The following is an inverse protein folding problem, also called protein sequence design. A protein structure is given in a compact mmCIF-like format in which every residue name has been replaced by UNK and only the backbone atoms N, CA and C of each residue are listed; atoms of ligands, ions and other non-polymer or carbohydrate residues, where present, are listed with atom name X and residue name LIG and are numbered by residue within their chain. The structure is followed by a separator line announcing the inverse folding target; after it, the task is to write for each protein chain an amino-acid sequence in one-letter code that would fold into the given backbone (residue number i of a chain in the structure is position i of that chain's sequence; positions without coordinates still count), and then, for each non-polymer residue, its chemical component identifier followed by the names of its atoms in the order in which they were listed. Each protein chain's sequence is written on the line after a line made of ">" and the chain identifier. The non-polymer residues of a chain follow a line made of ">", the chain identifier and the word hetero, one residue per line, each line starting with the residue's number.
data_IF_973420279476
#
_entry.id   IF_973420279476
#
_cell.length_a   1.000
_cell.length_b   1.000
_cell.length_c   1.000
_cell.angle_alpha   90.00
_cell.angle_beta   90.00
_cell.angle_gamma   90.00
#
_symmetry.space_group_name_H-M   'P 1'
#
loop_
_entity.id
_entity.type
_entity.pdbx_description
1 polymer ?
#
# COMPACT_ATOMS: atom_id res chain seq x y z
N UNK A 1 -1.05 15.15 33.43
CA UNK A 1 0.18 16.10 32.86
C UNK A 1 -0.56 16.55 31.05
N UNK A 2 0.63 17.37 30.51
CA UNK A 2 -0.17 17.63 28.95
C UNK A 2 1.53 17.12 27.97
N UNK A 3 0.83 16.80 27.29
CA UNK A 3 1.55 16.43 25.75
C UNK A 3 2.60 17.50 25.64
N UNK A 4 3.79 17.09 25.64
CA UNK A 4 4.68 18.32 24.98
C UNK A 4 4.65 18.77 23.74
N UNK A 5 3.50 18.05 22.77
CA UNK A 5 3.98 18.89 21.16
C UNK A 5 2.46 19.98 21.20
N UNK A 6 1.57 19.08 21.52
CA UNK A 6 0.01 19.63 21.05
C UNK A 6 -0.50 20.18 22.54
N UNK A 7 -0.16 20.44 24.02
CA UNK A 7 -0.15 20.42 24.66
C UNK A 7 -1.80 19.80 25.49
N UNK A 8 -2.29 18.91 24.51
CA UNK A 8 -3.82 18.38 24.72
C UNK A 8 -3.63 18.10 26.70
N UNK A 9 -4.12 17.60 27.39
CA UNK A 9 -4.29 16.76 28.39
C UNK A 9 -3.85 15.30 27.68
N UNK A 10 -3.58 14.59 28.79
CA UNK A 10 -3.07 13.12 28.86
C UNK A 10 -3.04 12.46 30.50
N UNK A 11 -4.11 11.54 30.45
CA UNK A 11 -4.34 10.59 31.29
C UNK A 11 -2.70 9.80 31.34
N UNK A 12 -2.92 9.23 32.67
CA UNK A 12 -1.58 8.24 33.28
C UNK A 12 -1.44 7.21 32.58
N UNK A 13 -2.78 6.72 32.16
CA UNK A 13 -3.25 5.58 30.69
C UNK A 13 -2.57 5.77 30.15
N UNK A 14 -2.44 6.61 29.32
CA UNK A 14 -2.51 7.39 27.78
C UNK A 14 -0.79 7.58 27.29
N UNK A 15 -0.15 7.71 28.61
CA UNK A 15 1.51 8.02 28.90
C UNK A 15 2.01 6.79 28.30
N UNK A 16 2.82 7.27 27.02
CA UNK A 16 4.13 6.49 26.43
C UNK A 16 4.85 6.12 26.93
N UNK A 17 4.96 5.24 26.91
CA UNK A 17 6.45 4.43 27.98
C UNK A 17 7.43 4.53 26.55
N UNK A 18 8.77 5.75 26.85
CA UNK A 18 9.53 5.79 25.97
C UNK A 18 10.87 4.87 26.09
N UNK A 19 11.34 4.43 24.66
CA UNK A 19 12.45 3.76 24.97
C UNK A 19 13.93 4.13 25.12
N UNK A 20 13.50 5.38 25.54
CA UNK A 20 14.90 5.99 25.91
C UNK A 20 14.32 6.54 27.67
N UNK A 21 15.83 7.14 27.73
CA UNK A 21 16.24 7.71 29.32
C UNK A 21 14.79 9.27 30.03
N UNK A 22 14.53 9.69 28.68
CA UNK A 22 13.71 10.73 28.66
C UNK A 22 11.69 10.57 29.32
N UNK A 23 12.01 11.72 30.39
CA UNK A 23 10.93 11.23 31.17
C UNK A 23 9.68 12.21 30.06
N UNK A 24 9.58 13.28 29.20
CA UNK A 24 8.89 13.99 28.67
C UNK A 24 7.50 13.35 27.85
N UNK A 25 6.46 13.77 28.52
CA UNK A 25 5.06 12.94 28.07
C UNK A 25 4.45 13.31 26.60
N UNK A 26 4.36 12.18 25.95
CA UNK A 26 3.60 12.69 24.25
C UNK A 26 3.11 11.60 24.38
N UNK A 27 1.34 12.44 23.10
CA UNK A 27 0.16 11.46 23.26
C UNK A 27 0.80 10.71 22.04
N UNK A 28 0.06 9.29 21.87
CA UNK A 28 0.88 8.40 20.40
C UNK A 28 0.27 9.31 19.26
N UNK A 29 -0.38 9.87 18.75
CA UNK A 29 -0.52 10.91 17.81
C UNK A 29 0.54 11.77 17.53
N UNK A 30 1.23 12.60 18.56
CA UNK A 30 2.13 13.60 18.19
C UNK A 30 3.86 12.81 17.94
N UNK A 31 3.77 11.66 19.52
CA UNK A 31 4.92 10.85 19.25
C UNK A 31 4.99 10.21 17.73
N UNK A 32 4.49 9.40 17.07
CA UNK A 32 4.39 8.76 15.75
C UNK A 32 4.60 9.88 14.95
N UNK A 33 3.74 11.01 14.51
CA UNK A 33 3.87 12.06 13.54
C UNK A 33 5.50 12.20 13.64
N UNK A 34 5.70 12.26 14.98
CA UNK A 34 7.09 13.56 15.13
C UNK A 34 8.92 11.35 14.72
N UNK A 35 8.80 10.36 15.06
CA UNK A 35 9.05 9.19 14.58
C UNK A 35 9.01 9.64 12.69
N UNK A 36 8.23 9.66 12.30
CA UNK A 36 7.55 9.53 11.33
C UNK A 36 8.53 10.98 10.62
N UNK A 37 8.23 12.22 10.98
CA UNK A 37 8.70 12.66 10.43
C UNK A 37 10.33 13.02 10.51
N UNK A 38 11.12 12.47 11.63
CA UNK A 38 12.36 12.07 11.72
C UNK A 38 13.15 11.15 10.79
N UNK A 39 12.18 9.86 10.16
CA UNK A 39 12.15 8.92 9.27
C UNK A 39 12.14 9.66 7.87
N UNK A 40 11.88 10.53 7.86
CA UNK A 40 11.35 10.94 6.28
C UNK A 40 12.70 11.72 6.12
N UNK A 41 13.36 12.27 7.06
CA UNK A 41 14.22 13.50 6.56
C UNK A 41 15.60 12.45 6.80
N UNK A 42 15.90 11.75 8.03
CA UNK A 42 17.01 11.37 8.25
C UNK A 42 17.20 9.83 8.16
N UNK A 43 16.17 8.98 7.76
CA UNK A 43 16.79 7.66 7.39
C UNK A 43 15.86 7.03 8.51
N UNK A 44 15.81 7.47 9.90
CA UNK A 44 16.02 6.44 10.90
C UNK A 44 15.08 7.49 11.92
N UNK A 45 14.13 6.98 12.33
CA UNK A 45 13.19 7.26 13.66
C UNK A 45 13.80 7.84 14.91
N UNK A 46 13.65 8.95 15.38
CA UNK A 46 14.28 9.12 16.39
C UNK A 46 13.61 10.28 17.38
N UNK A 47 13.48 9.61 18.82
CA UNK A 47 12.74 10.76 19.74
C UNK A 47 13.00 11.90 19.88
N UNK A 48 11.68 12.90 19.78
CA UNK A 48 12.05 14.00 19.74
C UNK A 48 12.56 15.07 20.55
N UNK A 49 12.79 14.50 22.11
CA UNK A 49 13.59 15.01 22.92
C UNK A 49 15.04 14.84 23.25
N UNK A 50 15.30 13.47 23.25
CA UNK A 50 16.93 13.55 23.23
C UNK A 50 17.65 12.47 21.73
N UNK A 51 16.71 12.84 20.65
CA UNK A 51 17.54 12.27 19.42
C UNK A 51 17.92 10.82 19.06
N UNK A 52 17.32 10.15 20.18
CA UNK A 52 18.39 8.87 20.30
C UNK A 52 17.30 8.12 18.88
N UNK A 53 18.30 7.01 18.27
CA UNK A 53 17.56 6.21 17.77
C UNK A 53 16.29 5.22 18.04
N UNK A 54 15.15 5.21 17.59
CA UNK A 54 14.34 4.44 18.06
C UNK A 54 13.49 3.57 16.89
N UNK A 55 14.42 1.95 17.42
CA UNK A 55 13.33 0.96 16.43
C UNK A 55 11.82 0.96 16.68
N UNK A 56 11.15 0.97 15.42
CA UNK A 56 9.90 0.56 15.23
C UNK A 56 9.45 -0.49 14.99
N UNK A 57 8.51 -1.39 15.39
CA UNK A 57 7.89 -2.44 15.09
C UNK A 57 6.66 -2.37 15.03
N UNK A 58 5.75 -3.34 14.24
CA UNK A 58 4.45 -3.27 14.46
C UNK A 58 3.79 -4.78 15.38
N UNK A 59 2.94 -4.98 15.74
CA UNK A 59 2.14 -5.98 16.17
C UNK A 59 1.27 -6.08 15.74
N UNK A 60 0.67 -7.08 14.91
CA UNK A 60 -0.88 -6.59 13.98
C UNK A 60 -2.44 -7.13 15.41
N UNK A 61 -1.23 -7.92 16.28
CA UNK A 61 -2.58 -8.70 17.32
C UNK A 61 -2.94 -9.94 16.57
N UNK A 62 -3.02 -10.97 17.75
CA UNK A 62 -3.96 -12.62 17.21
C UNK A 62 -5.17 -11.92 16.69
N UNK A 63 -5.46 -13.07 15.83
CA UNK A 63 -6.69 -13.24 14.67
C UNK A 63 -7.81 -13.24 15.59
N UNK A 64 -8.47 -13.50 17.19
CA UNK A 64 -9.19 -13.62 17.61
C UNK A 64 -9.17 -12.51 19.06
N UNK A 65 -8.22 -11.64 18.89
CA UNK A 65 -8.05 -10.66 19.89
C UNK A 65 -8.48 -9.43 18.79
N UNK A 66 -9.03 -8.86 20.03
CA UNK A 66 -9.68 -6.84 19.90
C UNK A 66 -8.41 -6.66 18.87
N UNK A 67 -8.71 -6.95 17.62
CA UNK A 67 -7.96 -6.37 16.29
C UNK A 67 -7.29 -4.79 16.65
N UNK A 68 -6.39 -4.91 17.05
CA UNK A 68 -5.90 -3.31 17.54
C UNK A 68 -4.15 -3.60 17.31
N UNK A 69 -4.28 -3.50 16.26
CA UNK A 69 -2.39 -3.43 16.00
C UNK A 69 -1.23 -2.62 16.57
N UNK A 70 -0.31 -2.92 17.52
CA UNK A 70 0.16 -1.12 18.20
C UNK A 70 1.53 -1.68 17.82
N UNK A 71 2.07 -0.08 17.51
CA UNK A 71 3.27 -0.11 17.43
C UNK A 71 4.09 -0.13 18.78
N UNK A 72 5.08 -0.84 18.67
CA UNK A 72 6.30 -1.62 19.61
C UNK A 72 7.56 -0.46 19.47
N UNK A 73 7.59 0.38 20.19
CA UNK A 73 9.15 1.33 20.40
C UNK A 73 10.08 0.26 21.11
N UNK A 74 11.27 0.13 20.51
CA UNK A 74 12.63 -0.31 21.58
C UNK A 74 13.75 0.65 20.99
N UNK A 75 14.62 0.57 21.99
CA UNK A 75 15.69 1.14 21.99
C UNK A 75 16.68 0.62 20.65
N UNK A 76 17.16 1.63 19.79
CA UNK A 76 18.02 1.11 18.83
C UNK A 76 19.59 0.84 20.04
N UNK A 77 19.80 -0.38 20.20
CA UNK A 77 21.30 -0.57 21.01
C UNK A 77 21.85 -0.75 20.05
N UNK A 78 23.50 0.22 19.86
CA UNK A 78 24.18 0.40 18.65
C UNK A 78 25.80 -0.28 19.28
N UNK A 79 25.50 -1.24 19.65
CA UNK A 79 26.31 -2.43 20.17
C UNK A 79 26.54 -3.59 19.64
N UNK A 80 26.31 -3.53 18.21
CA UNK A 80 26.76 -4.63 17.69
C UNK A 80 27.34 -4.69 15.99
N UNK A 81 26.17 -4.35 15.65
CA UNK A 81 26.57 -4.21 13.78
C UNK A 81 27.36 -2.97 13.54
N UNK A 82 28.46 -3.18 12.45
CA UNK A 82 29.59 -2.79 11.46
C UNK A 82 28.91 -1.42 11.22
N UNK A 83 29.36 -0.70 10.51
CA UNK A 83 29.11 0.63 9.39
C UNK A 83 28.31 0.13 7.98
N UNK A 84 28.46 -1.39 7.89
CA UNK A 84 27.88 -1.72 6.63
C UNK A 84 26.44 -2.82 6.93
N UNK A 85 26.04 -2.65 8.51
CA UNK A 85 24.61 -3.25 8.69
C UNK A 85 23.58 -2.39 9.21
N UNK A 86 23.84 -0.37 8.86
CA UNK A 86 22.98 -0.20 8.55
C UNK A 86 21.63 -0.08 8.22
N UNK A 87 20.68 -0.59 9.04
CA UNK A 87 19.20 -1.38 8.17
C UNK A 87 19.25 0.40 7.05
N UNK A 88 18.79 -0.11 5.81
CA UNK A 88 18.36 0.76 4.83
C UNK A 88 17.12 1.29 4.90
N UNK A 89 16.63 2.48 4.65
CA UNK A 89 15.45 3.29 4.97
C UNK A 89 14.23 2.23 4.41
N UNK A 90 14.41 1.23 3.06
CA UNK A 90 13.75 0.46 2.44
C UNK A 90 13.72 -0.22 3.44
N UNK A 91 14.56 -1.04 4.30
CA UNK A 91 14.82 -2.56 4.80
C UNK A 91 13.53 -2.23 6.15
N UNK A 92 13.37 -1.17 6.55
CA UNK A 92 12.85 -0.53 7.57
C UNK A 92 11.28 -0.06 7.22
N UNK A 93 10.68 0.15 5.70
CA UNK A 93 9.73 0.23 5.05
C UNK A 93 8.98 -1.30 4.54
N UNK A 94 9.72 -1.96 4.20
CA UNK A 94 9.40 -3.18 3.65
C UNK A 94 9.19 -4.18 5.34
N UNK A 95 10.01 -4.05 5.71
CA UNK A 95 9.56 -4.80 7.49
C UNK A 95 8.38 -4.23 8.51
N UNK A 96 8.04 -3.03 8.23
CA UNK A 96 6.99 -2.55 8.55
C UNK A 96 5.90 -2.44 7.36
N UNK A 97 5.86 -3.05 6.68
CA UNK A 97 4.63 -3.59 5.39
C UNK A 97 4.31 -4.73 5.74
N UNK A 98 5.36 -5.65 6.09
CA UNK A 98 5.23 -7.24 6.59
C UNK A 98 4.32 -7.31 7.52
N UNK A 99 4.66 -6.65 8.34
CA UNK A 99 4.73 -6.59 9.89
C UNK A 99 2.97 -6.40 9.82
N UNK A 100 2.61 -5.05 9.50
CA UNK A 100 1.11 -4.80 9.19
C UNK A 100 0.08 -5.49 7.83
N UNK A 101 0.89 -6.28 7.38
CA UNK A 101 -0.11 -6.73 5.85
C UNK A 101 -0.99 -7.74 7.09
N UNK A 102 -0.58 -8.65 7.78
CA UNK A 102 -1.78 -9.30 8.80
C UNK A 102 -3.35 -8.79 9.16
N UNK A 103 -2.63 -7.36 9.57
CA UNK A 103 -3.73 -6.47 10.03
C UNK A 103 -4.69 -5.93 8.85
N UNK A 104 -4.11 -5.23 7.95
CA UNK A 104 -4.54 -4.76 6.94
C UNK A 104 -5.56 -5.96 6.05
N UNK A 105 -5.57 -6.93 5.75
CA UNK A 105 -6.16 -8.26 4.96
C UNK A 105 -6.75 -8.22 5.95
N UNK A 106 -7.12 -8.10 7.72
CA UNK A 106 -8.07 -8.40 8.58
C UNK A 106 -8.89 -7.00 8.43
N UNK A 107 -8.90 -5.91 8.57
CA UNK A 107 -9.45 -4.76 8.14
C UNK A 107 -10.49 -4.82 6.83
N UNK A 108 -9.26 -5.43 5.77
CA UNK A 108 -10.16 -5.69 4.62
C UNK A 108 -11.22 -6.73 4.40
N UNK A 109 -11.46 -7.67 5.19
CA UNK A 109 -12.15 -8.81 4.86
C UNK A 109 -12.99 -8.09 6.17
N UNK A 110 -13.23 -7.81 7.21
CA UNK A 110 -14.50 -7.09 7.94
C UNK A 110 -14.79 -5.82 7.64
N UNK A 111 -14.24 -5.09 6.80
CA UNK A 111 -14.94 -4.04 5.58
C UNK A 111 -15.92 -4.71 4.93
N UNK A 112 -15.41 -5.93 3.90
CA UNK A 112 -16.79 -6.88 3.40
C UNK A 112 -17.31 -7.61 4.23
N UNK A 113 -17.59 -7.51 4.95
CA UNK A 113 -18.27 -8.33 6.12
C UNK A 113 -19.17 -7.18 6.63
N UNK A 114 -18.89 -6.51 6.66
CA UNK A 114 -20.00 -4.87 7.20
C UNK A 114 -20.95 -4.75 6.05
N UNK A 115 -20.55 -5.21 5.02
CA UNK A 115 -20.78 -4.32 3.49
C UNK A 115 -20.71 -5.39 2.10
N UNK A 116 -22.39 -6.24 2.80
CA UNK A 116 -22.86 -7.26 2.18
C UNK A 116 -23.05 -7.14 0.94
N UNK A 117 -23.67 -5.51 0.02
CA UNK A 117 -23.26 -5.68 -1.03
C UNK A 117 -22.41 -5.70 -1.80
N UNK A 118 -21.07 -5.71 -1.52
CA UNK A 118 -20.02 -5.86 -2.08
C UNK A 118 -20.55 -7.22 -2.68
N UNK A 119 -20.29 -8.39 -1.99
CA UNK A 119 -20.83 -9.88 -2.98
C UNK A 119 -21.49 -9.91 -3.81
N UNK A 120 -22.96 -9.14 -3.19
CA UNK A 120 -23.67 -9.01 -4.01
C UNK A 120 -23.62 -8.28 -5.74
N UNK A 121 -22.86 -7.35 -4.96
CA UNK A 121 -22.38 -6.83 -6.55
C UNK A 121 -21.34 -7.53 -8.00
N UNK A 122 -20.23 -8.62 -6.58
CA UNK A 122 -19.78 -9.01 -7.40
C UNK A 122 -20.51 -10.18 -7.98
N UNK A 123 -20.96 -10.41 -7.26
CA UNK A 123 -22.04 -12.28 -7.91
C UNK A 123 -23.12 -11.41 -8.99
N UNK A 124 -23.49 -10.52 -9.31
CA UNK A 124 -24.57 -9.68 -9.84
C UNK A 124 -24.09 -8.47 -10.43
N UNK A 125 -23.19 -8.11 -11.25
CA UNK A 125 -22.40 -7.28 -11.77
C UNK A 125 -23.61 -6.33 -12.40
N UNK A 126 -24.40 -7.32 -13.31
CA UNK A 126 -25.38 -6.20 -14.42
C UNK A 126 -26.46 -5.71 -13.52
N UNK A 127 -26.62 -6.50 -12.24
CA UNK A 127 -28.06 -5.57 -11.86
C UNK A 127 -27.73 -4.42 -10.99
N UNK A 128 -26.54 -4.41 -10.12
CA UNK A 128 -25.76 -2.70 -9.56
C UNK A 128 -25.73 -2.06 -10.34
N UNK A 129 -25.03 -2.90 -11.50
CA UNK A 129 -24.94 -1.52 -12.99
C UNK A 129 -26.43 -0.67 -13.98
N UNK A 130 -27.21 -1.87 -13.42
CA UNK A 130 -28.70 -1.43 -14.52
C UNK A 130 -29.08 0.25 -13.85
N UNK A 131 -28.79 0.52 -12.36
CA UNK A 131 -29.26 1.91 -11.81
C UNK A 131 -28.28 3.31 -12.46
N UNK A 132 -26.87 2.99 -13.23
CA UNK A 132 -25.85 3.72 -13.47
C UNK A 132 -26.62 4.51 -14.72
N UNK A 133 -25.67 5.41 -15.04
CA UNK A 133 -26.18 6.46 -16.16
C UNK A 133 -25.01 5.92 -17.75
N UNK A 134 -25.31 5.95 -18.52
CA UNK A 134 -24.89 5.58 -19.58
C UNK A 134 -23.41 6.12 -19.70
N UNK A 135 -23.41 7.19 -19.36
CA UNK A 135 -22.08 8.88 -19.10
C UNK A 135 -21.27 8.01 -18.21
N UNK A 136 -21.27 7.60 -16.87
CA UNK A 136 -20.75 6.69 -16.33
C UNK A 136 -20.30 5.54 -16.24
N UNK A 137 -21.10 4.30 -17.32
CA UNK A 137 -20.75 3.52 -17.70
C UNK A 137 -19.53 3.39 -18.65
N UNK A 138 -19.73 4.49 -19.68
CA UNK A 138 -18.60 4.60 -20.37
C UNK A 138 -17.42 5.12 -19.74
N UNK A 139 -17.56 6.37 -19.06
CA UNK A 139 -16.50 6.69 -17.78
C UNK A 139 -15.48 4.93 -17.47
N UNK A 140 -16.35 4.30 -16.43
CA UNK A 140 -15.85 3.16 -15.89
C UNK A 140 -15.18 2.36 -16.70
N UNK A 141 -16.17 2.00 -18.12
CA UNK A 141 -15.19 1.13 -19.22
C UNK A 141 -14.04 1.71 -20.05
N UNK A 142 -13.95 2.91 -20.34
CA UNK A 142 -12.45 3.60 -20.46
C UNK A 142 -11.53 3.49 -19.43
N UNK A 143 -12.03 3.86 -17.91
CA UNK A 143 -10.95 3.84 -17.14
C UNK A 143 -10.22 1.53 -17.18
N UNK A 144 -11.11 0.90 -17.49
CA UNK A 144 -10.57 -0.31 -17.15
C UNK A 144 -10.06 -0.63 -18.62
N UNK A 145 -9.75 0.05 -19.66
CA UNK A 145 -9.07 0.08 -20.96
C UNK A 145 -10.56 -0.38 -22.03
N UNK A 146 -11.26 -0.15 -21.55
CA UNK A 146 -12.38 -0.61 -22.44
C UNK A 146 -12.51 0.27 -23.58
N UNK A 147 -13.35 0.33 -24.61
CA UNK A 147 -13.42 1.11 -25.96
C UNK A 147 -15.57 0.94 -26.19
N UNK A 148 -16.06 2.23 -26.39
CA UNK A 148 -17.17 1.90 -26.18
C UNK A 148 -17.80 2.52 -27.67
N UNK A 149 -16.85 2.23 -29.04
CA UNK A 149 -17.17 2.39 -30.46
C UNK A 149 -17.98 1.09 -30.32
N UNK A 150 -19.05 1.31 -31.01
CA UNK A 150 -20.09 0.37 -31.47
C UNK A 150 -20.97 -0.38 -30.19
N UNK A 151 -20.90 0.27 -29.27
CA UNK A 151 -21.78 -0.08 -28.26
C UNK A 151 -23.09 0.67 -28.25
N UNK A 152 -24.46 0.12 -28.57
CA UNK A 152 -25.38 1.52 -29.06
C UNK A 152 -26.40 1.21 -27.41
N UNK A 153 -26.37 0.26 -26.74
CA UNK A 153 -27.08 0.01 -25.87
C UNK A 153 -26.70 0.06 -24.60
N UNK A 154 -27.61 0.36 -23.38
CA UNK A 154 -27.18 -0.09 -22.33
C UNK A 154 -26.54 -1.43 -21.76
N UNK A 155 -27.17 -2.20 -22.36
CA UNK A 155 -26.77 -3.63 -21.96
C UNK A 155 -25.64 -3.86 -22.30
N UNK A 156 -25.36 -3.44 -24.11
CA UNK A 156 -23.51 -3.93 -24.10
C UNK A 156 -22.67 -3.39 -23.52
N UNK A 157 -22.93 -2.02 -22.96
CA UNK A 157 -21.94 -0.87 -22.07
C UNK A 157 -21.99 -2.31 -20.63
N UNK A 158 -22.91 -2.61 -19.86
CA UNK A 158 -22.74 -3.12 -19.02
C UNK A 158 -22.14 -5.00 -19.04
N UNK A 159 -22.27 -5.29 -20.27
CA UNK A 159 -21.64 -6.32 -20.81
C UNK A 159 -19.99 -6.36 -21.03
N UNK A 160 -20.03 -4.87 -22.00
CA UNK A 160 -18.46 -5.12 -22.33
C UNK A 160 -17.70 -4.47 -20.65
N UNK A 161 -18.33 -4.05 -19.84
CA UNK A 161 -17.73 -3.92 -18.62
C UNK A 161 -17.09 -4.81 -17.71
N UNK A 162 -18.45 -5.64 -17.75
CA UNK A 162 -18.18 -7.31 -17.01
C UNK A 162 -16.98 -8.04 -17.44
N UNK A 163 -17.26 -8.40 -18.64
CA UNK A 163 -16.47 -9.31 -19.14
C UNK A 163 -14.89 -8.46 -19.18
N UNK A 164 -15.14 -7.14 -19.19
CA UNK A 164 -13.54 -6.30 -19.01
C UNK A 164 -12.85 -6.09 -17.37
N UNK A 165 -13.44 -6.32 -17.22
CA UNK A 165 -13.26 -5.93 -15.03
C UNK A 165 -13.67 -6.89 -14.25
N UNK A 166 -14.50 -7.68 -14.54
CA UNK A 166 -15.50 -8.90 -13.65
C UNK A 166 -15.96 -8.09 -12.41
N UNK A 167 -16.71 -9.15 -12.10
CA UNK A 167 -17.57 -8.98 -10.75
C UNK A 167 -16.60 -8.06 -9.49
N UNK A 168 -16.05 -8.26 -9.13
CA UNK A 168 -15.18 -7.89 -7.85
C UNK A 168 -14.80 -6.47 -8.36
N UNK A 169 -14.31 -6.51 -9.05
CA UNK A 169 -13.83 -4.71 -9.82
C UNK A 169 -14.87 -3.63 -9.44
N UNK A 170 -15.80 -4.37 -10.25
CA UNK A 170 -17.40 -3.42 -10.38
C UNK A 170 -17.66 -3.20 -9.33
N UNK A 171 -17.71 -4.23 -7.83
CA UNK A 171 -17.93 -4.18 -6.40
C UNK A 171 -16.90 -3.00 -5.89
N UNK A 172 -15.90 -3.39 -5.80
CA UNK A 172 -15.00 -2.45 -5.26
C UNK A 172 -15.20 -0.75 -5.63
N UNK A 173 -15.37 -0.65 -7.22
CA UNK A 173 -16.00 0.61 -7.77
C UNK A 173 -17.19 1.29 -7.64
N UNK A 174 -18.33 -0.02 -7.43
CA UNK A 174 -19.69 1.04 -7.12
C UNK A 174 -19.30 0.98 -5.80
N UNK A 175 -18.91 0.62 -4.42
CA UNK A 175 -18.51 1.04 -3.27
C UNK A 175 -18.06 2.10 -2.95
N UNK A 176 -16.81 2.28 -3.68
CA UNK A 176 -16.37 3.63 -3.52
C UNK A 176 -17.08 5.10 -4.59
N UNK A 177 -17.87 4.45 -5.47
CA UNK A 177 -18.90 5.61 -5.85
C UNK A 177 -20.58 6.08 -4.53
N UNK A 178 -20.49 5.12 -3.80
CA UNK A 178 -21.58 5.51 -3.13
C UNK A 178 -20.86 5.81 -1.70
N UNK A 179 -19.55 5.75 -0.84
CA UNK A 179 -19.32 6.15 0.23
C UNK A 179 -19.28 7.75 0.17
N UNK A 180 -18.54 8.40 -0.85
CA UNK A 180 -19.07 9.72 -1.15
C UNK A 180 -20.44 10.76 -1.09
N UNK A 181 -21.39 9.68 -0.55
CA UNK A 181 -23.03 10.03 -0.40
C UNK A 181 -23.29 9.96 0.99
N UNK A 182 -23.10 9.37 1.87
CA UNK A 182 -23.32 9.73 3.48
C UNK A 182 -23.39 8.70 4.17
N UNK A 183 -23.91 7.30 4.16
CA UNK A 183 -24.08 6.26 4.92
C UNK A 183 -22.81 5.48 5.39
N UNK A 184 -21.94 4.98 4.72
CA UNK A 184 -20.74 4.22 4.35
C UNK A 184 -19.33 4.50 5.12
N UNK A 185 -18.94 3.74 6.25
CA UNK A 185 -17.70 4.02 6.35
C UNK A 185 -16.71 3.22 5.78
N UNK A 186 -15.54 4.34 5.43
CA UNK A 186 -14.52 3.72 4.09
C UNK A 186 -13.89 2.68 4.80
N UNK A 187 -12.88 1.59 4.31
CA UNK A 187 -12.30 0.91 4.22
C UNK A 187 -10.99 1.68 5.67
N UNK A 188 -10.44 0.98 6.22
CA UNK A 188 -9.73 1.59 6.99
C UNK A 188 -8.05 0.78 6.81
N UNK A 189 -7.48 1.57 6.96
CA UNK A 189 -5.96 1.58 7.16
C UNK A 189 -5.49 0.63 8.53
N UNK A 190 -4.24 0.35 8.08
CA UNK A 190 -3.66 -0.34 9.62
C UNK A 190 -3.31 1.06 10.65
N UNK A 191 -2.86 2.05 10.35
CA UNK A 191 -3.14 3.27 11.00
C UNK A 191 -4.37 3.85 11.36
N UNK A 192 -5.34 3.30 11.37
CA UNK A 192 -6.95 3.77 11.48
C UNK A 192 -7.30 4.90 10.61
N UNK A 193 -6.16 5.09 9.70
CA UNK A 193 -6.39 6.41 8.74
C UNK A 193 -8.26 5.63 7.55
N UNK A 194 -8.61 6.49 6.80
CA UNK A 194 -9.40 6.19 5.96
C UNK A 194 -8.84 5.85 4.59
N UNK A 195 -9.11 4.80 4.10
CA UNK A 195 -8.07 3.87 2.43
C UNK A 195 -9.33 5.35 1.79
N UNK A 196 -8.79 5.87 0.72
CA UNK A 196 -9.34 6.64 -0.43
C UNK A 196 -8.97 5.47 -2.06
N UNK A 197 -9.81 5.47 -2.64
CA UNK A 197 -9.78 4.36 -3.70
C UNK A 197 -9.55 5.91 -5.02
N UNK A 198 -8.49 5.92 -5.19
CA UNK A 198 -7.84 6.76 -6.39
C UNK A 198 -7.81 6.12 -7.77
N UNK A 199 -7.66 7.00 -8.66
CA UNK A 199 -7.13 5.96 -9.94
C UNK A 199 -5.46 6.50 -10.13
N UNK A 200 -4.57 5.45 -10.84
CA UNK A 200 -3.32 5.20 -10.93
C UNK A 200 -2.37 6.48 -11.23
N UNK A 201 -3.39 7.14 -12.17
CA UNK A 201 -2.89 8.65 -12.67
C UNK A 201 -2.86 9.55 -11.16
N UNK A 202 -4.15 9.67 -10.84
CA UNK A 202 -4.48 10.76 -9.46
C UNK A 202 -3.66 10.10 -8.60
N UNK A 203 -3.38 9.25 -8.36
CA UNK A 203 -1.80 8.79 -7.09
C UNK A 203 -0.40 9.03 -7.45
N UNK A 204 -0.50 8.90 -8.64
CA UNK A 204 0.62 9.00 -9.42
C UNK A 204 1.01 10.43 -9.68
N UNK A 205 0.44 11.40 -9.89
CA UNK A 205 -0.16 12.93 -9.39
C UNK A 205 -0.05 13.39 -7.88
N UNK A 206 -0.64 12.78 -7.27
CA UNK A 206 -0.49 13.16 -5.62
C UNK A 206 1.28 13.05 -5.12
N UNK A 207 1.91 11.71 -5.33
CA UNK A 207 3.40 11.21 -5.40
C UNK A 207 4.31 12.37 -5.79
N UNK A 208 3.66 12.69 -6.75
CA UNK A 208 4.89 13.69 -7.79
C UNK A 208 4.92 14.93 -7.44
N UNK A 209 3.41 15.52 -6.74
CA UNK A 209 3.06 16.87 -5.61
C UNK A 209 3.89 16.56 -4.54
N UNK A 210 3.59 15.42 -3.87
CA UNK A 210 3.78 15.60 -2.24
C UNK A 210 5.36 15.04 -1.82
N UNK A 211 5.61 14.20 -2.61
CA UNK A 211 6.62 13.55 -2.27
C UNK A 211 8.22 14.20 -3.27
N UNK A 212 7.63 14.37 -4.82
CA UNK A 212 8.96 14.73 -5.06
C UNK A 212 9.05 16.43 -5.47
N UNK A 213 7.80 17.32 -4.65
CA UNK A 213 7.83 18.64 -4.71
C UNK A 213 7.76 18.99 -5.65
N UNK A 214 7.27 18.47 -7.47
CA UNK A 214 6.92 19.04 -8.27
C UNK A 214 5.63 19.87 -8.37
N UNK A 215 5.64 20.86 -8.67
CA UNK A 215 4.71 22.01 -8.56
C UNK A 215 3.63 21.74 -9.50
N UNK A 216 2.25 21.94 -9.12
CA UNK A 216 1.36 21.90 -9.68
C UNK A 216 1.50 22.89 -11.09
N UNK A 217 0.65 21.91 -12.23
CA UNK A 217 1.27 22.89 -13.80
C UNK A 217 0.33 22.35 -15.16
N UNK A 218 0.31 22.93 -15.96
CA UNK A 218 -0.46 22.32 -16.82
C UNK A 218 0.30 21.07 -17.64
N UNK A 219 1.69 20.74 -17.25
CA UNK A 219 2.47 20.06 -18.14
C UNK A 219 2.61 18.77 -17.39
N UNK A 220 1.83 18.74 -16.04
CA UNK A 220 1.69 17.45 -15.32
C UNK A 220 1.28 16.24 -15.74
N UNK A 221 0.07 16.52 -16.84
CA UNK A 221 -0.54 15.33 -17.54
C UNK A 221 0.39 14.72 -18.06
N UNK A 222 1.24 15.64 -19.16
CA UNK A 222 1.96 15.13 -20.13
C UNK A 222 3.36 14.27 -19.57
N UNK A 223 3.70 15.08 -18.62
CA UNK A 223 5.21 14.48 -17.41
C UNK A 223 4.34 12.88 -17.27
N UNK A 224 3.36 12.61 -16.48
CA UNK A 224 1.80 11.17 -16.22
C UNK A 224 2.45 10.52 -17.54
N UNK A 225 1.72 11.07 -18.35
CA UNK A 225 2.12 10.25 -19.60
C UNK A 225 3.19 9.59 -20.06
N UNK A 226 4.67 10.46 -20.26
CA UNK A 226 5.45 10.62 -20.24
C UNK A 226 5.78 8.98 -19.39
N UNK A 227 5.60 9.56 -17.49
CA UNK A 227 6.11 8.04 -16.87
C UNK A 227 5.38 6.58 -16.96
N UNK A 228 4.29 6.89 -17.71
CA UNK A 228 3.31 5.52 -17.52
C UNK A 228 3.89 5.00 -18.56
N UNK A 229 4.85 5.22 -19.79
CA UNK A 229 5.30 4.17 -20.76
C UNK A 229 6.84 3.95 -20.35
N UNK A 230 7.19 4.96 -19.41
CA UNK A 230 8.65 4.42 -19.58
C UNK A 230 9.48 3.98 -18.31
N UNK A 231 9.10 4.12 -17.14
CA UNK A 231 9.02 4.43 -15.99
C UNK A 231 8.60 3.42 -14.97
N UNK A 232 9.28 2.53 -14.02
CA UNK A 232 8.36 1.60 -12.92
C UNK A 232 7.86 2.64 -12.51
N UNK A 233 6.71 2.11 -12.37
CA UNK A 233 5.95 2.85 -11.08
C UNK A 233 6.48 2.77 -9.66
N UNK A 234 6.21 3.63 -9.25
CA UNK A 234 6.97 4.09 -7.60
C UNK A 234 6.02 3.84 -6.77
N UNK A 235 4.57 3.50 -7.21
CA UNK A 235 3.39 2.98 -6.38
C UNK A 235 3.57 1.77 -6.50
N UNK A 236 3.62 1.28 -5.50
CA UNK A 236 3.96 -0.35 -4.87
C UNK A 236 2.80 -0.47 -3.71
N UNK A 237 2.21 -2.07 -4.18
CA UNK A 237 1.42 -2.30 -3.00
C UNK A 237 1.88 -3.05 -1.90
N UNK A 238 1.38 -2.22 -0.66
CA UNK A 238 1.93 -3.14 0.37
C UNK A 238 1.41 -4.18 0.82
N UNK A 239 0.58 -4.94 0.42
CA UNK A 239 0.28 -6.43 0.58
C UNK A 239 1.16 -7.31 -0.75
N UNK A 240 0.80 -7.22 -1.93
CA UNK A 240 1.63 -8.01 -2.42
C UNK A 240 2.92 -7.72 -3.63
N UNK A 241 3.54 -6.62 -2.64
CA UNK A 241 4.82 -6.41 -3.15
C UNK A 241 4.71 -5.83 -4.43
N UNK A 242 3.53 -5.69 -5.96
CA UNK A 242 3.46 -5.41 -6.71
C UNK A 242 3.55 -4.03 -7.55
N UNK A 243 3.84 -3.96 -8.04
CA UNK A 243 4.82 -2.17 -8.79
C UNK A 243 3.04 -2.01 -9.55
N UNK A 244 2.34 -1.16 -9.59
CA UNK A 244 0.97 -0.64 -9.77
C UNK A 244 1.22 0.26 -11.06
N UNK A 245 0.49 -0.20 -12.20
CA UNK A 245 0.56 0.78 -13.37
C UNK A 245 0.08 2.07 -12.89
N UNK A 246 0.24 3.19 -13.52
CA UNK A 246 -0.29 4.22 -13.24
C UNK A 246 -1.91 4.64 -14.36
N UNK A 247 -2.41 3.22 -15.15
CA UNK A 247 -3.94 2.83 -15.02
C UNK A 247 -4.06 2.22 -13.78
N UNK A 248 -3.64 1.59 -13.35
CA UNK A 248 -4.28 0.96 -12.00
C UNK A 248 -4.91 1.79 -11.22
N UNK A 249 -6.43 1.33 -10.50
CA UNK A 249 -6.65 2.18 -9.27
C UNK A 249 -6.18 1.92 -8.12
N UNK A 250 -5.73 2.18 -7.24
CA UNK A 250 -5.26 1.66 -5.80
C UNK A 250 -6.01 2.04 -4.67
N UNK A 251 -6.20 2.15 -3.43
CA UNK A 251 -6.68 2.60 -2.12
C UNK A 251 -5.73 2.62 -1.92
N UNK A 252 -5.28 4.57 -1.32
CA UNK A 252 -4.45 4.81 -0.49
C UNK A 252 -4.55 5.01 0.55
N UNK A 253 -3.98 5.38 1.55
CA UNK A 253 -4.35 5.89 2.99
C UNK A 253 -4.36 7.55 3.06
N UNK A 254 -5.67 7.87 3.73
CA UNK A 254 -5.63 9.41 3.82
C UNK A 254 -4.70 10.14 4.68
N UNK A 255 -3.95 9.13 5.60
CA UNK A 255 -3.33 9.96 6.50
C UNK A 255 -2.06 10.29 5.88
N UNK A 256 -1.85 10.06 4.63
CA UNK A 256 -0.35 9.69 3.63
C UNK A 256 0.66 9.24 4.37
N UNK A 257 2.17 9.83 4.59
CA UNK A 257 3.24 9.99 5.19
C UNK A 257 3.36 9.82 7.02
N UNK A 258 2.33 10.45 6.97
CA UNK A 258 2.07 11.41 8.64
C UNK A 258 2.74 10.39 9.87
N UNK A 259 2.07 8.94 9.40
CA UNK A 259 2.79 7.84 10.46
C UNK A 259 3.59 7.11 9.92
N UNK A 260 4.67 6.63 11.04
CA UNK A 260 5.48 5.53 11.05
C UNK A 260 5.33 4.44 10.96
N UNK A 261 3.83 4.04 10.66
CA UNK A 261 3.63 2.83 9.90
C UNK A 261 4.01 2.70 8.72
N UNK A 262 4.03 3.56 8.01
CA UNK A 262 3.74 3.77 6.50
C UNK A 262 4.18 5.32 5.70
N UNK A 263 5.81 5.46 6.40
CA UNK A 263 6.48 6.70 6.09
C UNK A 263 6.53 6.73 4.67
N UNK A 264 6.52 6.01 3.50
CA UNK A 264 6.33 6.59 1.96
C UNK A 264 4.80 5.77 1.69
N UNK A 265 3.75 6.05 2.70
CA UNK A 265 2.37 5.83 2.53
C UNK A 265 2.04 4.59 2.19
N UNK A 266 0.34 4.28 2.46
CA UNK A 266 0.15 2.58 2.55
C UNK A 266 -0.85 2.53 1.23
N UNK A 267 -0.27 2.04 -0.08
CA UNK A 267 -1.49 1.50 -0.78
C UNK A 267 -1.72 0.15 -1.05
N UNK A 268 -3.35 0.60 -1.47
CA UNK A 268 -3.40 -0.97 -1.46
C UNK A 268 -3.93 -1.38 -2.95
N UNK A 269 -3.51 -2.58 -3.51
CA UNK A 269 -4.21 -2.24 -5.00
C UNK A 269 -5.16 -2.92 -5.37
N UNK A 270 -6.36 -2.62 -6.28
CA UNK A 270 -7.77 -2.72 -6.51
C UNK A 270 -7.76 -4.34 -6.02
N UNK A 271 -6.93 -5.62 -6.89
CA UNK A 271 -6.54 -6.50 -6.81
C UNK A 271 -6.95 -7.37 -5.16
N UNK A 272 -5.24 -6.89 -4.76
CA UNK A 272 -5.21 -7.24 -2.75
C UNK A 272 -7.23 -6.54 -2.50
N UNK A 273 -7.65 -5.31 -2.45
CA UNK A 273 -9.13 -5.25 -2.29
C UNK A 273 -9.99 -6.07 -2.73
N UNK A 274 -9.90 -6.40 -4.09
CA UNK A 274 -11.27 -7.59 -4.07
C UNK A 274 -10.78 -8.69 -3.28
N UNK A 275 -9.87 -9.04 -3.50
CA UNK A 275 -9.75 -10.52 -2.49
C UNK A 275 -9.69 -10.59 -1.00
N UNK A 276 -9.48 -9.84 -0.60
CA UNK A 276 -9.69 -9.48 0.88
C UNK A 276 -10.95 -8.94 1.42
N UNK A 277 -11.30 -8.19 0.73
CA UNK A 277 -12.79 -7.29 0.59
C UNK A 277 -13.86 -8.13 0.03
N UNK A 278 -13.66 -8.29 -1.15
CA UNK A 278 -15.37 -8.65 -1.48
C UNK A 278 -15.06 -10.61 -1.67
N UNK A 279 -14.47 -11.51 -1.92
CA UNK A 279 -13.84 -12.60 -1.78
C UNK A 279 -14.03 -13.25 -0.49
N UNK A 280 -13.38 -12.12 0.46
CA UNK A 280 -13.39 -12.50 1.76
C UNK A 280 -12.24 -13.06 2.70
N UNK A 281 -11.08 -13.55 1.87
CA UNK A 281 -9.80 -14.53 2.04
C UNK A 281 -9.15 -13.62 3.18
N UNK A 282 -8.40 -15.17 3.93
CA UNK A 282 -7.96 -14.44 5.17
C UNK A 282 -6.33 -14.40 5.14
N UNK A 283 -5.61 -14.17 5.64
CA UNK A 283 -4.25 -13.58 6.39
C UNK A 283 -3.24 -14.99 5.61
N UNK A 284 -3.85 -16.13 5.83
CA UNK A 284 -2.92 -17.66 5.40
C UNK A 284 -2.73 -17.55 3.89
N UNK A 285 -3.53 -16.73 3.29
CA UNK A 285 -3.51 -16.17 1.94
C UNK A 285 -2.57 -15.41 1.12
N UNK A 286 -1.96 -14.65 1.99
CA UNK A 286 -1.03 -13.67 1.92
C UNK A 286 0.28 -13.98 1.77
N UNK A 287 0.29 -14.95 2.96
CA UNK A 287 1.74 -15.87 3.27
C UNK A 287 1.77 -16.91 2.37
N UNK A 288 1.27 -17.08 1.52
CA UNK A 288 1.32 -18.16 0.46
C UNK A 288 1.74 -17.72 -0.83
N UNK A 289 1.15 -16.53 -1.21
CA UNK A 289 1.62 -15.42 -2.11
C UNK A 289 3.13 -15.04 -1.74
N UNK A 290 3.40 -14.34 -1.15
CA UNK A 290 4.51 -13.77 -1.12
C UNK A 290 5.75 -15.25 -0.93
N UNK A 291 5.72 -16.38 -0.11
CA UNK A 291 6.56 -17.39 -0.35
C UNK A 291 6.65 -17.69 -1.56
N UNK A 292 5.87 -18.07 -2.42
CA UNK A 292 5.85 -18.37 -4.14
C UNK A 292 6.51 -17.69 -4.74
N UNK A 293 6.32 -16.40 -4.58
CA UNK A 293 7.55 -15.28 -5.28
C UNK A 293 8.83 -15.40 -4.73
N UNK A 294 9.14 -15.38 -3.36
CA UNK A 294 10.28 -15.46 -2.90
C UNK A 294 10.92 -17.05 -3.44
N UNK A 295 10.26 -17.98 -3.98
CA UNK A 295 10.52 -19.34 -4.62
C UNK A 295 11.05 -19.09 -5.98
N UNK A 296 9.87 -18.50 -6.95
CA UNK A 296 10.09 -17.99 -7.96
C UNK A 296 11.43 -17.33 -8.29
N UNK A 297 11.52 -16.03 -6.94
CA UNK A 297 12.92 -14.96 -7.53
C UNK A 297 14.34 -16.07 -6.96
N UNK A 298 14.02 -16.67 -6.29
CA UNK A 298 15.33 -17.93 -5.72
C UNK A 298 16.05 -18.33 -7.06
N UNK A 299 15.16 -19.22 -7.82
CA UNK A 299 15.16 -20.09 -8.91
C UNK A 299 15.56 -19.23 -10.13
N UNK A 300 15.10 -17.73 -10.75
CA UNK A 300 15.83 -17.27 -11.28
C UNK A 300 16.93 -16.43 -10.97
N UNK A 301 17.42 -16.13 -9.36
CA UNK A 301 18.99 -16.01 -9.54
C UNK A 301 19.80 -16.68 -9.60
N UNK A 302 19.43 -18.48 -9.16
CA UNK A 302 20.10 -19.28 -9.43
C UNK A 302 20.49 -19.99 -10.88
N UNK A 303 19.63 -19.45 -11.89
CA UNK A 303 19.63 -19.48 -13.46
C UNK A 303 20.38 -18.86 -13.70
N UNK A 304 20.11 -17.35 -13.18
CA UNK A 304 21.58 -16.64 -13.79
C UNK A 304 22.71 -16.53 -13.49
N UNK A 305 23.00 -16.88 -12.43
CA UNK A 305 24.28 -17.78 -11.67
C UNK A 305 25.00 -18.94 -12.63
N UNK A 306 23.98 -20.07 -12.54
CA UNK A 306 24.52 -21.12 -13.86
C UNK A 306 24.38 -20.87 -14.69
N UNK A 307 24.01 -19.83 -15.58
CA UNK A 307 24.22 -19.13 -16.91
C UNK A 307 25.89 -18.46 -17.04
N UNK A 308 26.10 -17.72 -16.14
CA UNK A 308 27.29 -16.80 -15.90
C UNK A 308 28.16 -17.93 -15.99
N UNK A 309 28.72 -18.84 -14.94
CA UNK A 309 29.23 -20.00 -14.99
C UNK A 309 29.10 -20.86 -16.34
N UNK A 310 28.18 -21.19 -16.97
CA UNK A 310 28.19 -21.88 -18.31
C UNK A 310 28.96 -20.94 -19.62
N UNK A 311 28.51 -19.67 -19.84
CA UNK A 311 29.10 -19.00 -20.73
C UNK A 311 30.44 -18.74 -20.03
N UNK A 312 31.06 -18.03 -19.15
CA UNK A 312 32.53 -18.31 -19.04
C UNK A 312 33.80 -19.93 -19.63
N UNK A 313 33.14 -20.60 -19.52
CA UNK A 313 33.95 -21.66 -19.76
C UNK A 313 33.85 -22.31 -21.68
N UNK A 314 32.78 -21.30 -22.41
CA UNK A 314 32.95 -20.99 -24.02
C UNK A 314 34.05 -20.13 -24.42
N UNK A 315 34.23 -19.40 -23.38
CA UNK A 315 35.38 -18.19 -24.04
C UNK A 315 36.80 -18.33 -23.70
N UNK A 316 36.67 -18.89 -22.28
CA UNK A 316 38.28 -19.53 -21.98
C UNK A 316 38.51 -20.71 -23.26
N UNK A 317 37.72 -21.63 -23.75
CA UNK A 317 38.20 -22.42 -24.68
C UNK A 317 38.47 -22.04 -25.65
N UNK A 318 38.00 -20.48 -26.40
CA UNK A 318 38.32 -19.91 -27.64
C UNK A 318 39.26 -19.66 -27.44
N UNK A 319 40.25 -18.70 -26.42
CA UNK A 319 41.04 -18.11 -26.31
C UNK A 319 42.49 -18.91 -26.64
N UNK A 320 42.23 -20.32 -26.67
CA UNK A 320 43.58 -21.32 -26.30
C UNK A 320 43.54 -21.86 -27.89
N UNK A 321 42.56 -21.36 -28.59
CA UNK A 321 42.87 -22.55 -30.14
C UNK A 321 43.55 -21.03 -31.00
N UNK A 322 43.56 -19.63 -30.49
CA UNK A 322 43.95 -18.63 -31.56
C UNK A 322 45.90 -18.47 -30.99
N UNK A 323 46.23 -18.94 -30.12
CA UNK A 323 47.77 -18.75 -29.79
C UNK A 323 48.51 -19.63 -29.94
#
# INVERSE_FOLDING_TARGET
>A
MECAICFDPLLESERLPLPCRCTVPYCLGCWDRALASSFNSAGHARCPSCRRPVRVDFDPGDEDGPARGRLIFSAETGDGSSAEDAVSKEGVVNRLAEQAAPLMTRLLRRFGERHSSLRAIAEAPSEALRGRSIRELKAWLKEVGGSDSGLLEKADLIDALIAKAGGGMIASRVVAATEGGGEGCPPLCVCGGALERLTGRARMRQLLIEQHGVRESANIDALLDHAADRLPSSVICDLCDTQLSPLQPVYTCANGDATILHPTTYDVCEVCFVRYAVEGLGDEALATERQLLYEEEEIEAQEEVEAQESGGRGEAARGALEG
#
